data_IF_122849155714
#
_entry.id   IF_122849155714
#
_cell.length_a   1.000
_cell.length_b   1.000
_cell.length_c   1.000
_cell.angle_alpha   90.00
_cell.angle_beta   90.00
_cell.angle_gamma   90.00
#
_symmetry.space_group_name_H-M   'P 1'
#
loop_
_entity.id
_entity.type
_entity.pdbx_description
1 polymer ?
#
# COMPACT_ATOMS: atom_id res chain seq x y z
N UNK A 1 27.29 -23.15 0.84
CA UNK A 1 27.42 -21.42 1.14
C UNK A 1 27.06 -21.22 -0.18
N UNK A 2 25.66 -20.84 -0.22
CA UNK A 2 24.87 -20.16 -1.00
C UNK A 2 24.45 -18.79 -0.91
N UNK A 3 25.39 -18.21 -1.33
CA UNK A 3 25.27 -16.50 -1.28
C UNK A 3 24.29 -16.51 -2.42
N UNK A 4 22.79 -16.41 -2.68
CA UNK A 4 22.07 -15.97 -3.81
C UNK A 4 22.36 -14.45 -3.55
N UNK A 5 22.91 -14.39 -4.64
CA UNK A 5 23.02 -12.54 -4.57
C UNK A 5 21.35 -12.07 -4.88
N UNK A 6 20.80 -11.68 -4.18
CA UNK A 6 19.40 -11.19 -4.21
C UNK A 6 20.06 -10.26 -5.40
N UNK A 7 19.34 -10.06 -6.38
CA UNK A 7 18.86 -8.90 -7.43
C UNK A 7 18.25 -7.31 -6.55
N UNK A 8 19.15 -6.26 -7.04
CA UNK A 8 18.12 -4.95 -6.28
C UNK A 8 16.75 -5.17 -6.31
N UNK A 9 15.94 -5.36 -5.37
CA UNK A 9 14.76 -5.46 -5.39
C UNK A 9 14.24 -3.95 -5.87
N UNK A 10 13.45 -4.31 -7.11
CA UNK A 10 13.31 -3.03 -7.74
C UNK A 10 12.11 -2.74 -7.28
N UNK A 11 11.25 -1.51 -6.64
CA UNK A 11 10.12 -1.70 -6.18
C UNK A 11 8.93 -1.48 -7.30
N UNK A 12 7.78 -2.47 -7.62
CA UNK A 12 7.16 -1.76 -8.62
C UNK A 12 5.48 -1.47 -8.01
N UNK A 13 4.67 -0.59 -8.63
CA UNK A 13 3.18 -0.75 -8.44
C UNK A 13 2.42 -2.18 -8.08
N UNK A 14 2.86 -3.26 -8.61
CA UNK A 14 2.41 -4.15 -8.16
C UNK A 14 2.88 -4.81 -7.04
N UNK A 15 4.17 -4.39 -6.66
CA UNK A 15 4.93 -5.42 -5.58
C UNK A 15 3.86 -4.74 -4.00
N UNK A 16 3.88 -3.57 -4.32
CA UNK A 16 3.52 -2.43 -3.33
C UNK A 16 2.17 -3.10 -3.15
N UNK A 17 0.94 -2.76 -3.59
CA UNK A 17 0.38 -3.63 -3.49
C UNK A 17 -0.04 -4.92 -3.25
N UNK A 18 0.84 -5.80 -3.30
CA UNK A 18 0.95 -6.84 -3.04
C UNK A 18 1.53 -7.04 -1.73
N UNK A 19 2.38 -6.33 -1.15
CA UNK A 19 3.26 -6.01 0.28
C UNK A 19 2.11 -5.39 0.62
N UNK A 20 0.99 -4.44 0.53
CA UNK A 20 -0.50 -3.94 1.22
C UNK A 20 -1.06 -4.75 1.68
N UNK A 21 -1.02 -6.19 0.79
CA UNK A 21 -2.34 -6.86 1.31
C UNK A 21 -1.65 -7.95 2.43
N UNK A 22 -0.12 -8.28 2.18
CA UNK A 22 0.37 -9.21 3.09
C UNK A 22 0.12 -8.42 4.56
N UNK A 23 0.56 -7.43 4.27
CA UNK A 23 0.76 -6.33 6.03
C UNK A 23 -0.57 -6.65 6.61
N UNK A 24 -1.31 -6.48 5.69
CA UNK A 24 -2.92 -6.03 6.36
C UNK A 24 -3.72 -7.29 6.64
N UNK A 25 -2.85 -8.89 6.35
CA UNK A 25 -2.88 -10.00 6.06
C UNK A 25 -2.60 -10.58 7.77
N UNK A 26 -1.29 -10.08 7.30
CA UNK A 26 -0.32 -10.43 8.68
C UNK A 26 -0.81 -9.79 10.36
N UNK A 27 -1.46 -8.37 10.14
CA UNK A 27 -1.78 -7.15 11.43
C UNK A 27 -3.13 -6.94 10.64
N UNK A 28 -4.44 -7.74 10.94
CA UNK A 28 -5.70 -7.46 10.39
C UNK A 28 -5.78 -6.43 11.47
N UNK A 29 -6.20 -5.11 11.24
CA UNK A 29 -6.68 -4.06 11.99
C UNK A 29 -7.94 -4.56 12.46
N UNK A 30 -7.93 -4.77 14.00
CA UNK A 30 -8.94 -4.51 14.72
C UNK A 30 -9.61 -2.99 15.47
N UNK A 31 -10.62 -2.73 16.21
CA UNK A 31 -11.32 -1.54 16.75
C UNK A 31 -9.97 -0.86 17.08
N UNK A 32 -8.91 -0.91 17.37
CA UNK A 32 -7.92 0.31 17.67
C UNK A 32 -7.08 0.29 16.41
N UNK A 33 -8.36 1.46 15.60
CA UNK A 33 -7.92 1.02 14.47
C UNK A 33 -6.68 2.08 13.82
N UNK A 34 -5.83 2.64 14.50
CA UNK A 34 -5.27 4.31 14.70
C UNK A 34 -3.58 3.92 14.87
N UNK A 35 -3.32 2.97 16.12
CA UNK A 35 -2.00 2.66 16.68
C UNK A 35 -1.18 1.91 15.60
N UNK A 36 -2.00 0.88 15.37
CA UNK A 36 -1.36 -0.07 14.51
C UNK A 36 -1.84 0.02 13.11
N UNK A 37 -2.34 0.11 12.46
CA UNK A 37 -2.50 1.28 11.18
C UNK A 37 -0.87 1.88 11.21
N UNK A 38 -0.24 2.94 11.94
CA UNK A 38 0.76 3.47 11.87
C UNK A 38 1.84 2.18 11.37
N UNK A 39 1.88 1.19 12.07
CA UNK A 39 3.46 -0.10 12.05
C UNK A 39 2.68 -0.80 10.31
N UNK A 40 1.31 -0.86 9.69
CA UNK A 40 1.06 -1.31 8.64
C UNK A 40 1.46 -0.28 7.33
N UNK A 41 0.98 0.86 8.09
CA UNK A 41 0.69 1.95 7.06
C UNK A 41 2.20 3.13 7.19
N UNK A 42 3.80 2.35 7.63
CA UNK A 42 4.66 3.45 7.97
C UNK A 42 5.06 4.13 6.22
N UNK A 43 4.63 3.49 5.08
CA UNK A 43 4.87 4.07 3.84
C UNK A 43 3.84 4.42 3.27
N UNK A 44 2.86 4.27 3.36
CA UNK A 44 1.55 5.26 3.29
C UNK A 44 1.10 6.50 3.76
N UNK A 45 1.65 6.31 5.05
CA UNK A 45 1.86 7.32 6.03
C UNK A 45 2.92 8.29 5.84
N UNK A 46 4.05 7.92 5.37
CA UNK A 46 5.43 8.82 4.89
C UNK A 46 5.25 9.21 3.25
N UNK A 47 4.74 8.46 2.40
CA UNK A 47 4.81 8.57 0.99
C UNK A 47 3.83 9.42 0.03
N UNK A 48 2.46 9.33 1.11
CA UNK A 48 1.13 10.10 0.53
C UNK A 48 0.40 10.94 1.73
N UNK A 49 1.41 11.57 2.31
CA UNK A 49 1.30 12.93 3.01
C UNK A 49 0.55 13.73 2.42
N UNK A 50 0.87 14.44 1.18
CA UNK A 50 -0.07 15.19 0.41
C UNK A 50 -1.10 15.05 -0.17
N UNK A 51 -1.18 13.03 -0.15
CA UNK A 51 -2.20 12.34 -0.79
C UNK A 51 -3.32 11.50 -0.39
N UNK A 52 -4.20 12.54 0.61
CA UNK A 52 -4.90 11.77 1.39
C UNK A 52 -6.03 10.93 1.41
N UNK A 53 -6.52 10.96 0.12
CA UNK A 53 -7.68 10.23 -0.70
C UNK A 53 -6.91 9.15 -1.50
N UNK A 54 -5.71 9.67 -2.15
CA UNK A 54 -4.72 7.82 -2.77
C UNK A 54 -4.46 7.24 -1.78
N UNK A 55 -3.94 7.78 -0.62
CA UNK A 55 -3.85 7.00 0.75
C UNK A 55 -5.15 6.15 0.82
N UNK A 56 -6.12 6.44 1.73
CA UNK A 56 -7.56 5.99 1.94
C UNK A 56 -7.97 5.27 0.99
N UNK A 57 -7.34 5.31 -0.11
CA UNK A 57 -8.13 4.54 -1.87
C UNK A 57 -6.99 3.23 -1.15
N UNK A 58 -5.98 3.77 -1.31
CA UNK A 58 -4.68 2.16 -0.78
C UNK A 58 -5.35 1.68 0.47
N UNK A 59 -5.27 1.96 1.61
CA UNK A 59 -5.96 1.34 3.12
C UNK A 59 -7.10 0.71 2.67
N UNK A 60 -7.92 1.29 2.18
CA UNK A 60 -9.25 0.37 1.94
C UNK A 60 -9.22 -0.60 1.27
N UNK A 61 -8.81 -0.51 0.38
CA UNK A 61 -8.67 -1.47 -1.22
C UNK A 61 -7.83 -2.57 -0.39
N UNK A 62 -6.29 -2.35 0.29
CA UNK A 62 -5.46 -3.40 1.04
C UNK A 62 -6.99 -4.08 1.86
N UNK A 63 -7.03 -3.39 2.56
CA UNK A 63 -8.03 -4.14 3.50
C UNK A 63 -8.95 -4.93 3.37
N UNK A 64 -9.67 -4.74 2.15
CA UNK A 64 -11.18 -5.17 1.53
C UNK A 64 -9.79 -6.88 1.10
N UNK A 65 -9.06 -6.44 0.00
CA UNK A 65 -8.73 -7.81 -0.52
C UNK A 65 -7.58 -8.41 0.58
N UNK A 66 -7.31 -8.22 1.66
CA UNK A 66 -7.32 -9.39 2.69
C UNK A 66 -7.86 -10.13 3.46
N UNK A 67 -8.89 -9.43 3.43
CA UNK A 67 -10.58 -10.34 3.69
C UNK A 67 -11.70 -10.87 3.02
N UNK A 68 -11.09 -11.15 1.57
CA UNK A 68 -11.39 -11.69 0.08
C UNK A 68 -12.80 -10.34 -0.46
N UNK A 69 -12.89 -9.29 0.00
CA UNK A 69 -14.37 -9.17 0.13
C UNK A 69 -13.97 -8.10 -1.38
N UNK A 70 -15.06 -8.55 -2.19
CA UNK A 70 -15.74 -7.06 -3.41
C UNK A 70 -15.47 -6.25 -3.55
N UNK A 71 -14.28 -5.74 -4.40
CA UNK A 71 -14.07 -3.93 -4.41
C UNK A 71 -15.22 -3.32 -4.78
N UNK A 72 -16.06 -3.65 -6.12
CA UNK A 72 -16.99 -3.25 -6.96
C UNK A 72 -18.13 -3.41 -5.54
N UNK A 73 -18.55 -4.50 -4.31
CA UNK A 73 -19.73 -4.62 -3.94
C UNK A 73 -19.30 -3.04 -2.48
N UNK A 74 -18.02 -3.24 -1.99
CA UNK A 74 -17.63 -2.06 -1.27
C UNK A 74 -17.63 -0.58 -1.81
N UNK A 75 -17.40 -0.21 -2.91
CA UNK A 75 -17.66 0.81 -3.63
C UNK A 75 -18.59 0.96 -3.92
N UNK A 76 -19.79 0.11 -4.33
CA UNK A 76 -21.47 0.16 -4.24
C UNK A 76 -21.72 0.86 -2.66
N UNK A 77 -21.53 0.07 -2.02
CA UNK A 77 -21.48 0.31 -0.60
C UNK A 77 -21.60 1.59 -0.02
N UNK A 78 -20.63 2.25 0.06
CA UNK A 78 -20.21 3.37 0.27
C UNK A 78 -20.63 4.50 -0.90
N UNK A 79 -21.07 4.38 -1.78
CA UNK A 79 -21.59 5.12 -3.33
C UNK A 79 -20.40 6.14 -3.48
N UNK A 80 -19.15 4.66 -3.89
CA UNK A 80 -17.75 5.40 -4.08
C UNK A 80 -18.26 5.42 -6.02
N UNK A 81 -17.68 5.72 -6.48
CA UNK A 81 -16.94 5.73 -8.33
C UNK A 81 -15.65 4.33 -8.13
N UNK A 82 -16.01 3.30 -8.40
CA UNK A 82 -15.16 2.20 -8.38
C UNK A 82 -13.93 2.75 -9.57
N UNK A 83 -14.35 3.56 -10.38
CA UNK A 83 -13.47 3.64 -11.25
C UNK A 83 -12.61 4.87 -10.55
N UNK A 84 -12.78 5.74 -10.13
CA UNK A 84 -12.32 6.89 -9.60
C UNK A 84 -11.28 5.81 -7.93
N UNK A 85 -11.83 5.41 -7.38
CA UNK A 85 -11.19 4.53 -6.31
C UNK A 85 -10.08 3.80 -6.65
N UNK A 86 -10.19 2.69 -8.09
CA UNK A 86 -9.08 2.21 -8.61
C UNK A 86 -8.29 3.17 -9.13
N UNK A 87 -8.38 4.59 -10.09
CA UNK A 87 -7.25 5.59 -10.26
C UNK A 87 -6.73 6.09 -8.98
N UNK A 88 -6.75 6.36 -7.96
CA UNK A 88 -6.52 7.30 -6.45
C UNK A 88 -6.05 5.60 -6.14
N UNK A 89 -6.26 4.47 -6.08
CA UNK A 89 -5.27 3.08 -5.57
C UNK A 89 -3.99 2.78 -6.28
N UNK A 90 -4.30 3.30 -7.62
CA UNK A 90 -3.08 3.08 -8.96
C UNK A 90 -2.14 4.53 -8.60
N UNK A 91 -2.67 5.55 -8.70
CA UNK A 91 -1.85 6.65 -8.26
C UNK A 91 -0.77 6.49 -7.24
N UNK A 92 -1.38 5.87 -5.96
CA UNK A 92 -0.76 5.56 -4.48
C UNK A 92 0.49 4.80 -4.64
N UNK A 93 -0.02 3.37 -5.01
CA UNK A 93 1.20 2.46 -5.35
C UNK A 93 2.30 3.03 -6.31
N UNK A 94 2.23 4.11 -7.40
CA UNK A 94 2.83 4.64 -8.07
C UNK A 94 3.76 5.19 -7.75
N UNK A 95 3.12 6.13 -6.46
CA UNK A 95 4.10 7.09 -5.95
C UNK A 95 5.21 6.11 -4.54
N UNK A 96 4.48 5.62 -4.45
CA UNK A 96 5.08 4.73 -3.05
C UNK A 96 6.44 4.26 -3.99
N UNK A 97 6.42 3.60 -4.99
CA UNK A 97 7.18 2.74 -5.81
C UNK A 97 8.41 3.54 -6.51
N UNK A 98 7.68 4.80 -6.54
CA UNK A 98 8.60 5.47 -7.27
C UNK A 98 9.55 6.25 -5.83
N UNK A 99 8.90 6.67 -4.90
CA UNK A 99 9.72 6.94 -3.66
C UNK A 99 10.49 5.74 -3.30
N UNK A 100 9.86 4.61 -3.38
CA UNK A 100 10.62 3.70 -2.38
C UNK A 100 12.25 3.40 -3.19
N UNK A 101 12.19 3.51 -4.69
CA UNK A 101 13.50 3.61 -5.77
C UNK A 101 14.15 4.67 -5.79
N UNK A 102 13.67 5.97 -5.94
CA UNK A 102 14.38 7.06 -5.11
C UNK A 102 15.29 7.39 -4.37
N UNK A 103 14.92 6.49 -3.11
CA UNK A 103 15.23 6.66 -1.89
C UNK A 103 16.49 5.52 -1.64
N UNK A 104 16.11 4.45 -2.29
CA UNK A 104 17.34 3.75 -2.62
C UNK A 104 18.61 4.22 -2.91
N UNK A 105 18.52 5.34 -3.80
CA UNK A 105 19.94 6.12 -4.27
C UNK A 105 20.50 7.27 -2.73
N UNK A 106 19.32 7.05 -1.72
CA UNK A 106 19.52 8.44 -0.90
C UNK A 106 19.91 7.44 0.30
N UNK A 107 19.68 6.03 0.23
CA UNK A 107 20.29 5.25 1.58
C UNK A 107 21.38 4.07 0.82
N UNK A 108 22.52 4.52 0.02
CA UNK A 108 23.74 4.24 0.24
C UNK A 108 24.31 4.88 1.71
N UNK A 109 24.44 4.42 2.51
CA UNK A 109 25.10 4.98 3.62
C UNK A 109 25.89 3.90 4.84
N UNK A 110 26.96 3.52 4.89
CA UNK A 110 27.79 2.52 5.21
C UNK A 110 27.54 1.92 6.47
#
# INVERSE_FOLDING_TARGET
>A
MDQRASAPLTWTPELVCTRMVEAFREHPLGLDERARAAEVLTWPALHLLALPDERDALLWWAKWKARGLSIREQCKARGWSRVTFMRRKNRACEVIAGELNGSGSRHARP
#
